data_IF_944083740384
#
_entry.id   IF_944083740384
#
_cell.length_a   1.000
_cell.length_b   1.000
_cell.length_c   1.000
_cell.angle_alpha   90.00
_cell.angle_beta   90.00
_cell.angle_gamma   90.00
#
_symmetry.space_group_name_H-M   'P 1'
#
loop_
_entity.id
_entity.type
_entity.pdbx_description
1 polymer ?
#
# COMPACT_ATOMS: atom_id res chain seq x y z
N UNK A 1 11.28 -4.29 -15.93
CA UNK A 1 9.86 -4.05 -15.77
C UNK A 1 9.06 -3.01 -15.02
N UNK A 2 7.82 -3.28 -15.69
CA UNK A 2 6.90 -2.50 -14.73
C UNK A 2 6.28 -3.49 -13.96
N UNK A 3 5.48 -2.70 -12.59
CA UNK A 3 4.89 -3.02 -11.40
C UNK A 3 3.73 -2.01 -10.86
N UNK A 4 2.55 -2.71 -10.29
CA UNK A 4 2.01 -1.75 -10.14
C UNK A 4 1.94 -1.76 -8.22
N UNK A 5 1.90 -0.41 -8.15
CA UNK A 5 1.90 -0.04 -6.81
C UNK A 5 1.37 -0.08 -6.36
N UNK A 6 0.62 -0.09 -5.08
CA UNK A 6 -1.12 0.25 -4.33
C UNK A 6 -0.85 0.41 -2.98
N UNK A 7 -1.21 1.49 -2.15
CA UNK A 7 -1.60 1.27 -0.53
C UNK A 7 -2.95 1.57 -0.23
N UNK A 8 -3.29 1.76 0.89
CA UNK A 8 -4.16 2.04 1.48
C UNK A 8 -5.43 1.72 1.45
N UNK A 9 -5.54 0.24 0.84
CA UNK A 9 -7.06 -0.16 -0.06
C UNK A 9 -8.32 0.00 1.01
N UNK A 10 -7.87 -0.22 2.42
CA UNK A 10 -8.91 -0.45 3.57
C UNK A 10 -9.92 -0.95 2.88
N UNK A 11 -10.00 -2.12 2.91
CA UNK A 11 -11.25 -3.39 2.91
C UNK A 11 -12.09 -3.54 4.27
N UNK A 12 -13.48 -3.33 3.83
CA UNK A 12 -14.27 -3.27 4.40
C UNK A 12 -14.16 -1.67 5.81
N UNK A 13 -13.68 -0.57 4.99
CA UNK A 13 -14.03 0.92 5.44
C UNK A 13 -15.63 1.02 5.53
N UNK A 14 -15.95 1.56 6.47
CA UNK A 14 -17.04 2.06 6.86
C UNK A 14 -18.21 1.00 7.42
N UNK A 15 -17.37 0.07 8.26
CA UNK A 15 -18.20 -1.44 8.47
C UNK A 15 -18.74 -1.95 7.04
N UNK A 16 -18.06 -1.92 6.14
CA UNK A 16 -18.29 -2.58 4.88
C UNK A 16 -19.80 -2.00 4.53
N UNK A 17 -19.66 -0.71 4.38
CA UNK A 17 -21.05 -0.17 3.73
C UNK A 17 -20.62 -0.40 2.07
N UNK A 18 -22.43 -1.08 1.56
CA UNK A 18 -22.39 -1.30 0.32
C UNK A 18 -22.72 -0.16 -0.77
N UNK A 19 -22.52 0.89 -0.41
CA UNK A 19 -21.98 2.27 -1.15
C UNK A 19 -20.42 2.22 -1.32
N UNK A 20 -19.76 1.94 -0.30
CA UNK A 20 -18.62 2.02 -0.67
C UNK A 20 -17.64 0.77 -1.02
N UNK A 21 -18.28 -0.39 -1.03
CA UNK A 21 -18.04 -1.06 -1.46
C UNK A 21 -18.61 -1.29 -3.70
N UNK A 22 -19.37 -0.81 -3.84
CA UNK A 22 -20.01 -0.70 -4.87
C UNK A 22 -18.81 0.54 -5.95
N UNK A 23 -18.65 1.53 -4.96
CA UNK A 23 -17.90 2.51 -5.57
C UNK A 23 -16.42 2.39 -5.58
N UNK A 24 -15.76 1.29 -4.65
CA UNK A 24 -14.33 0.82 -4.83
C UNK A 24 -14.33 -0.70 -5.98
N UNK A 25 -15.42 -0.89 -6.43
CA UNK A 25 -15.65 -2.10 -6.88
C UNK A 25 -15.31 -1.50 -8.26
N UNK A 26 -16.24 -0.35 -8.75
CA UNK A 26 -16.02 0.42 -10.07
C UNK A 26 -14.40 0.84 -10.32
N UNK A 27 -13.23 1.17 -9.25
CA UNK A 27 -12.05 1.31 -9.39
C UNK A 27 -11.55 0.73 -9.85
N UNK A 28 -11.82 -0.75 -9.18
CA UNK A 28 -10.88 -1.89 -9.48
C UNK A 28 -11.39 -2.51 -11.25
N UNK A 29 -13.03 -2.82 -11.07
CA UNK A 29 -13.41 -2.78 -12.70
C UNK A 29 -12.57 -2.11 -14.22
N UNK A 30 -12.93 -0.55 -13.80
CA UNK A 30 -12.76 0.39 -14.90
C UNK A 30 -11.20 1.12 -14.71
N UNK A 31 -10.72 0.51 -13.87
CA UNK A 31 -9.57 1.51 -13.84
C UNK A 31 -8.12 0.58 -13.60
N UNK A 32 -8.16 -0.54 -12.47
CA UNK A 32 -6.91 -0.80 -12.46
C UNK A 32 -6.61 -2.18 -12.76
N UNK A 33 -7.86 -3.20 -12.70
CA UNK A 33 -7.39 -4.49 -13.60
C UNK A 33 -6.94 -4.15 -15.26
N UNK A 34 -7.82 -3.24 -16.21
CA UNK A 34 -7.59 -2.39 -17.67
C UNK A 34 -6.61 -2.07 -17.62
N UNK A 35 -5.42 -1.13 -16.37
CA UNK A 35 -4.28 -0.82 -16.48
C UNK A 35 -3.73 -2.01 -16.72
N UNK A 36 -3.55 -2.72 -15.65
CA UNK A 36 -2.82 -4.33 -15.47
C UNK A 36 -2.53 -4.67 -16.83
N UNK A 37 -3.94 -5.03 -17.32
CA UNK A 37 -3.79 -5.78 -18.61
C UNK A 37 -2.99 -4.72 -19.93
N UNK A 38 -3.43 -3.62 -20.06
CA UNK A 38 -2.92 -3.00 -20.61
C UNK A 38 -1.28 -2.56 -20.94
N UNK A 39 -1.28 -2.72 -19.66
CA UNK A 39 0.39 -1.86 -19.57
C UNK A 39 1.21 -3.59 -19.18
N UNK A 40 0.41 -4.88 -19.41
CA UNK A 40 1.12 -6.25 -19.37
C UNK A 40 2.18 -6.52 -17.97
N UNK A 41 1.41 -5.91 -16.65
CA UNK A 41 1.64 -6.19 -15.44
C UNK A 41 1.39 -7.36 -15.05
N UNK A 42 2.41 -8.08 -14.31
CA UNK A 42 2.14 -9.23 -13.59
C UNK A 42 2.61 -9.50 -12.58
N UNK A 43 2.83 -7.78 -11.17
CA UNK A 43 3.69 -8.25 -10.45
C UNK A 43 2.65 -7.17 -9.70
N UNK A 44 2.17 -7.01 -8.63
CA UNK A 44 1.57 -5.85 -7.86
C UNK A 44 2.19 -5.58 -6.54
N UNK A 45 2.81 -4.54 -5.71
CA UNK A 45 3.19 -4.04 -4.51
C UNK A 45 1.83 -3.31 -4.16
N UNK A 46 1.98 -4.41 -2.70
CA UNK A 46 0.92 -3.65 -2.05
C UNK A 46 1.13 -2.91 -0.61
N UNK A 47 1.82 -1.87 -0.33
CA UNK A 47 1.96 -1.09 0.75
C UNK A 47 2.01 -1.11 2.72
N UNK A 48 0.84 -2.04 2.41
CA UNK A 48 0.23 -1.68 3.65
C UNK A 48 -1.08 -1.45 3.81
N UNK A 49 -2.18 -1.58 4.74
CA UNK A 49 -3.44 -1.17 5.35
C UNK A 49 -4.33 -1.67 4.01
N UNK A 50 -4.16 -2.77 3.93
CA UNK A 50 -5.13 -3.66 3.23
C UNK A 50 -6.63 -3.78 3.52
N UNK A 51 -6.60 -4.10 4.78
CA UNK A 51 -7.70 -3.74 5.51
C UNK A 51 -8.19 -2.81 6.27
N UNK A 52 -9.33 -2.37 6.85
CA UNK A 52 -9.55 -1.32 7.81
C UNK A 52 -9.69 -1.41 9.12
N UNK A 53 -9.95 -2.78 9.62
CA UNK A 53 -9.54 -2.29 10.93
C UNK A 53 -8.99 -3.84 11.33
N UNK A 54 -8.31 -3.56 12.81
CA UNK A 54 -6.99 -4.07 13.44
C UNK A 54 -7.54 -5.66 13.63
N UNK A 55 -9.03 -5.19 14.54
CA UNK A 55 -9.53 -6.24 15.19
C UNK A 55 -10.64 -7.42 14.80
N UNK A 56 -10.93 -7.14 13.28
CA UNK A 56 -12.03 -7.89 12.85
C UNK A 56 -12.42 -7.15 11.77
N UNK A 57 -12.94 -8.17 10.55
CA UNK A 57 -13.36 -7.97 9.25
C UNK A 57 -15.04 -8.33 9.45
N UNK A 58 -16.20 -7.58 8.87
CA UNK A 58 -17.07 -8.39 8.35
C UNK A 58 -16.95 -9.40 7.70
N UNK A 59 -17.53 -10.51 7.32
CA UNK A 59 -17.89 -11.58 6.53
C UNK A 59 -17.88 -11.02 5.41
N UNK A 60 -19.05 -9.68 4.64
CA UNK A 60 -19.57 -9.71 3.65
C UNK A 60 -18.01 -8.68 3.09
N UNK A 61 -17.57 -7.85 3.84
CA UNK A 61 -16.01 -7.19 3.33
C UNK A 61 -15.34 -8.19 3.32
N UNK A 62 -14.69 -8.95 3.49
CA UNK A 62 -13.92 -9.89 3.63
C UNK A 62 -14.07 -10.94 1.86
N UNK A 63 -15.43 -11.18 1.87
CA UNK A 63 -16.09 -11.68 0.76
C UNK A 63 -15.82 -10.90 -0.20
N UNK A 64 -16.26 -9.77 -0.59
CA UNK A 64 -16.20 -8.79 -1.67
C UNK A 64 -15.03 -8.39 -1.98
N UNK A 65 -13.74 -8.58 -1.03
CA UNK A 65 -12.47 -7.81 -1.22
C UNK A 65 -11.90 -9.31 -2.13
N UNK A 66 -12.16 -10.73 -1.48
CA UNK A 66 -11.35 -12.00 -1.85
C UNK A 66 -12.65 -12.19 -3.74
N UNK A 67 -13.50 -11.87 -4.12
CA UNK A 67 -14.12 -11.66 -5.08
C UNK A 67 -13.66 -10.97 -5.89
N UNK A 68 -13.51 -9.32 -5.41
CA UNK A 68 -13.63 -8.10 -6.36
C UNK A 68 -11.83 -8.11 -6.82
N UNK A 69 -11.01 -8.48 -5.92
CA UNK A 69 -9.45 -8.55 -5.66
C UNK A 69 -8.61 -9.40 -6.07
N UNK A 70 -8.68 -10.41 -4.63
CA UNK A 70 -7.78 -11.19 -5.29
C UNK A 70 -8.04 -12.53 -6.05
N UNK A 71 -9.01 -12.92 -6.22
CA UNK A 71 -9.80 -13.74 -7.13
C UNK A 71 -9.04 -13.28 -8.73
N UNK A 72 -9.75 -12.76 -9.05
CA UNK A 72 -9.05 -11.67 -10.47
C UNK A 72 -7.42 -11.68 -10.73
N UNK A 73 -6.85 -10.88 -9.36
CA UNK A 73 -5.73 -11.26 -9.55
C UNK A 73 -4.64 -12.50 -9.95
N UNK A 74 -5.27 -13.87 -9.20
CA UNK A 74 -5.21 -15.10 -9.04
C UNK A 74 -5.45 -15.21 -10.42
N UNK A 75 -7.06 -15.06 -11.21
CA UNK A 75 -7.26 -15.73 -12.53
C UNK A 75 -6.75 -14.97 -13.48
N UNK A 76 -5.78 -13.72 -13.79
CA UNK A 76 -5.03 -12.99 -14.23
C UNK A 76 -3.15 -13.54 -14.18
N UNK A 77 -3.60 -14.52 -13.10
CA UNK A 77 -1.44 -14.91 -13.01
C UNK A 77 -0.89 -13.35 -12.27
N UNK A 78 -1.48 -13.08 -11.77
CA UNK A 78 -0.65 -11.52 -11.16
C UNK A 78 -0.42 -12.13 -9.78
N UNK A 79 1.31 -11.93 -9.09
CA UNK A 79 1.68 -11.90 -7.92
C UNK A 79 1.36 -10.38 -7.15
N UNK A 80 1.13 -10.68 -6.34
CA UNK A 80 1.12 -9.89 -5.23
C UNK A 80 1.88 -9.99 -4.43
N UNK A 81 2.88 -8.68 -3.95
CA UNK A 81 3.71 -8.84 -2.78
C UNK A 81 2.84 -7.84 -1.54
N UNK A 82 2.30 -7.87 -0.62
CA UNK A 82 1.07 -7.53 0.52
C UNK A 82 2.08 -7.24 1.57
N UNK A 83 2.36 -5.75 2.06
CA UNK A 83 3.32 -5.52 3.48
C UNK A 83 1.73 -5.20 4.78
N UNK A 84 2.60 -5.94 5.66
CA UNK A 84 1.72 -5.56 6.48
C UNK A 84 1.64 -3.31 6.98
N UNK A 85 0.72 -3.08 7.01
CA UNK A 85 0.44 -1.79 7.29
C UNK A 85 -0.28 -1.73 9.13
N UNK A 86 -0.60 -0.56 9.44
CA UNK A 86 -1.08 -0.66 10.86
C UNK A 86 -2.26 -0.93 11.21
N UNK A 87 -3.19 -0.88 10.49
CA UNK A 87 -4.44 -1.19 10.49
C UNK A 87 -4.41 -2.83 10.39
N UNK A 88 -3.64 -3.35 9.33
CA UNK A 88 -3.61 -4.98 9.16
C UNK A 88 -3.19 -5.61 10.42
N UNK A 89 -2.48 -5.18 11.39
CA UNK A 89 -2.02 -5.40 12.70
C UNK A 89 -2.65 -5.40 14.03
N UNK A 90 -3.21 -7.00 14.46
CA UNK A 90 -3.86 -7.20 15.68
C UNK A 90 -3.23 -6.32 16.64
N UNK A 91 -2.03 -6.05 16.93
CA UNK A 91 -1.74 -5.29 18.66
C UNK A 91 -0.87 -4.16 17.87
N UNK A 92 -0.70 -3.04 18.82
CA UNK A 92 -0.05 -1.60 18.36
C UNK A 92 1.24 -2.15 18.38
N UNK A 93 1.57 -2.79 19.21
CA UNK A 93 3.47 -3.02 19.15
C UNK A 93 4.30 -4.06 18.42
N UNK A 94 3.32 -4.97 17.73
CA UNK A 94 3.88 -6.04 17.36
C UNK A 94 3.13 -6.52 15.61
N UNK A 95 3.43 -7.17 14.84
CA UNK A 95 2.85 -7.40 13.36
C UNK A 95 2.61 -8.75 13.36
N UNK A 96 3.00 -9.52 14.57
CA UNK A 96 3.19 -11.31 14.81
C UNK A 96 1.37 -11.68 14.18
N UNK A 97 0.45 -11.30 14.60
CA UNK A 97 -0.98 -11.32 14.02
C UNK A 97 -1.29 -10.19 13.64
N UNK A 98 -1.95 -10.49 12.48
CA UNK A 98 -2.24 -9.45 11.20
C UNK A 98 -3.18 -10.45 10.24
N UNK A 99 -3.89 -9.41 9.91
CA UNK A 99 -4.88 -9.26 8.84
C UNK A 99 -4.66 -10.12 7.51
N UNK A 100 -3.44 -9.76 7.13
CA UNK A 100 -2.92 -10.42 5.66
C UNK A 100 -3.14 -11.63 5.61
N UNK A 101 -2.07 -11.84 6.38
CA UNK A 101 -1.37 -13.54 6.73
C UNK A 101 -2.54 -14.30 7.27
N UNK A 102 -3.44 -13.90 7.98
CA UNK A 102 -4.42 -14.77 8.42
C UNK A 102 -5.50 -15.29 7.52
N UNK A 103 -6.03 -14.06 6.75
CA UNK A 103 -6.96 -14.14 6.02
C UNK A 103 -6.76 -14.45 4.26
N UNK A 104 -5.54 -14.09 3.74
CA UNK A 104 -5.33 -14.53 2.47
C UNK A 104 -4.45 -15.77 1.90
N UNK A 105 -4.18 -17.12 3.26
CA UNK A 105 -3.48 -18.07 3.23
C UNK A 105 -3.68 -19.03 2.02
N UNK A 106 -4.94 -19.08 1.61
CA UNK A 106 -5.25 -19.99 0.13
C UNK A 106 -4.80 -18.98 -0.83
N UNK A 107 -4.14 -18.14 -1.16
CA UNK A 107 -3.53 -17.67 -2.02
C UNK A 107 -2.00 -17.93 -2.42
N UNK A 108 -1.55 -18.84 -3.40
CA UNK A 108 -0.57 -18.68 -3.84
C UNK A 108 0.39 -17.50 -4.17
N UNK A 109 -0.53 -16.78 -4.92
CA UNK A 109 0.01 -15.81 -5.26
C UNK A 109 -0.15 -14.29 -4.59
N UNK A 110 -0.39 -14.70 -3.51
CA UNK A 110 0.03 -13.38 -2.65
C UNK A 110 1.26 -13.78 -1.45
N UNK A 111 1.93 -13.15 -1.20
CA UNK A 111 2.91 -13.12 -0.71
C UNK A 111 2.98 -12.41 0.62
N UNK A 112 3.04 -12.46 1.43
CA UNK A 112 2.76 -11.09 2.91
C UNK A 112 4.18 -11.32 3.57
N UNK A 113 4.58 -9.70 3.97
CA UNK A 113 5.69 -9.19 4.75
C UNK A 113 5.21 -8.62 6.00
N UNK A 114 5.33 -9.29 7.23
CA UNK A 114 5.35 -8.60 8.44
C UNK A 114 6.43 -7.80 8.84
N UNK A 115 7.95 -8.31 8.45
CA UNK A 115 8.73 -7.83 9.06
C UNK A 115 9.95 -7.56 7.43
N UNK A 116 11.05 -6.06 7.88
CA UNK A 116 11.59 -5.30 6.68
C UNK A 116 12.13 -6.69 5.95
N UNK A 117 12.47 -6.49 4.70
CA UNK A 117 12.98 -8.19 3.55
C UNK A 117 13.30 -7.03 2.93
N UNK A 118 14.66 -7.39 2.62
CA UNK A 118 14.90 -7.15 0.96
C UNK A 118 14.35 -8.53 0.08
N UNK A 119 13.69 -8.07 -1.07
CA UNK A 119 13.42 -8.83 -2.24
C UNK A 119 13.90 -8.78 -3.58
N UNK A 120 13.64 -9.30 -4.42
CA UNK A 120 14.21 -9.14 -5.82
C UNK A 120 12.96 -9.23 -6.77
N UNK A 121 12.95 -8.25 -7.41
CA UNK A 121 11.98 -8.01 -8.43
C UNK A 121 12.61 -8.07 -9.71
N UNK A 122 12.95 -8.75 -11.12
CA UNK A 122 13.24 -8.23 -12.20
C UNK A 122 14.82 -8.05 -12.19
N UNK A 123 15.48 -8.60 -11.15
CA UNK A 123 17.23 -8.29 -11.15
C UNK A 123 16.94 -7.17 -10.39
N UNK A 124 16.10 -6.30 -10.01
CA UNK A 124 16.27 -5.49 -9.15
C UNK A 124 15.90 -5.91 -7.39
N UNK A 125 16.87 -5.16 -6.58
CA UNK A 125 16.90 -5.48 -5.10
C UNK A 125 15.80 -4.11 -4.59
N UNK A 126 14.92 -4.47 -3.68
CA UNK A 126 13.84 -3.41 -3.01
C UNK A 126 13.92 -3.59 -1.40
N UNK A 127 13.92 -2.60 -0.60
CA UNK A 127 13.61 -3.35 0.77
C UNK A 127 12.04 -2.70 0.62
N UNK A 128 11.89 -3.73 1.08
CA UNK A 128 10.19 -3.94 1.83
C UNK A 128 10.26 -3.47 3.40
N UNK A 129 9.48 -2.30 3.76
CA UNK A 129 9.48 -2.14 5.25
C UNK A 129 7.75 -2.09 5.81
N UNK A 130 7.68 -3.25 6.16
CA UNK A 130 6.22 -3.31 7.02
C UNK A 130 6.11 -2.14 7.63
N UNK A 131 5.33 -1.88 8.26
CA UNK A 131 4.91 -1.17 9.84
C UNK A 131 5.63 -1.15 11.24
N UNK A 132 6.20 -0.36 11.14
CA UNK A 132 7.14 -0.17 12.19
C UNK A 132 6.68 0.01 13.73
N UNK A 133 7.18 -1.06 14.82
CA UNK A 133 6.65 -0.82 15.90
C UNK A 133 7.55 -1.58 16.55
N UNK A 134 6.92 -1.71 18.08
CA UNK A 134 8.36 -1.64 19.30
C UNK A 134 8.72 -2.91 19.36
N UNK A 135 8.19 -3.76 18.65
CA UNK A 135 9.17 -5.30 18.25
C UNK A 135 9.61 -5.82 17.60
N UNK A 136 10.13 -4.57 16.30
CA UNK A 136 10.77 -4.84 14.97
C UNK A 136 11.31 -3.47 14.40
N UNK A 137 11.47 -2.63 15.10
CA UNK A 137 11.53 -1.38 15.50
C UNK A 137 13.34 -1.33 14.89
N UNK A 138 14.49 -1.98 16.35
CA UNK A 138 15.80 -1.84 16.24
C UNK A 138 16.10 -3.09 15.06
N UNK A 139 15.47 -4.03 14.78
CA UNK A 139 15.93 -4.92 13.49
C UNK A 139 15.87 -3.79 12.40
N UNK A 140 14.66 -3.60 12.01
CA UNK A 140 14.24 -2.74 10.94
C UNK A 140 15.29 -1.61 10.78
N UNK A 141 15.18 -0.76 11.31
CA UNK A 141 16.44 0.07 11.50
C UNK A 141 18.01 -0.26 11.44
N UNK A 142 18.31 -1.58 11.47
CA UNK A 142 19.71 -2.18 11.73
C UNK A 142 19.48 -2.70 9.49
N UNK A 143 18.66 -3.31 9.24
CA UNK A 143 18.28 -3.50 8.14
C UNK A 143 18.56 -2.03 7.00
N UNK A 144 17.62 -1.03 7.44
CA UNK A 144 18.03 -0.10 6.94
C UNK A 144 18.96 1.06 6.92
N UNK A 145 20.16 0.51 7.86
CA UNK A 145 21.36 0.99 7.39
C UNK A 145 22.33 0.18 7.07
N UNK A 146 22.13 -1.32 7.14
CA UNK A 146 22.93 -2.35 6.27
C UNK A 146 22.50 -2.40 4.77
N UNK A 147 21.12 -1.88 4.60
CA UNK A 147 21.09 -2.95 3.29
C UNK A 147 21.48 -1.74 1.76
N UNK A 148 21.65 -2.53 0.86
CA UNK A 148 22.67 -2.23 -0.47
C UNK A 148 21.64 -1.77 -1.39
N UNK A 149 20.20 -1.67 -1.09
CA UNK A 149 19.23 -1.23 -2.24
C UNK A 149 19.16 -0.04 -2.49
N UNK A 150 18.82 0.22 -3.80
CA UNK A 150 19.09 1.88 -4.05
C UNK A 150 17.12 2.49 -4.20
N UNK A 151 16.34 1.38 -3.83
CA UNK A 151 14.84 1.87 -3.56
C UNK A 151 14.01 1.62 -2.42
N UNK A 152 13.52 1.67 -1.34
CA UNK A 152 12.85 1.36 -0.35
C UNK A 152 11.45 1.63 -0.50
N UNK A 153 10.77 0.75 -0.35
CA UNK A 153 8.85 0.48 -0.31
C UNK A 153 8.46 -0.03 1.29
N UNK A 154 7.21 1.17 1.86
CA UNK A 154 7.35 0.69 2.79
C UNK A 154 5.61 1.34 3.25
N UNK A 155 5.27 1.00 4.54
CA UNK A 155 4.24 1.59 5.64
C UNK A 155 4.77 2.58 6.74
N UNK A 156 5.02 3.67 6.00
CA UNK A 156 5.83 4.39 7.11
C UNK A 156 5.14 5.62 7.47
N UNK A 157 5.41 6.40 9.30
CA UNK A 157 5.33 7.64 9.26
C UNK A 157 5.93 8.07 9.81
N UNK A 158 6.03 9.07 8.79
CA UNK A 158 7.12 10.02 8.85
C UNK A 158 7.18 11.28 8.84
N UNK A 159 7.87 12.05 9.99
CA UNK A 159 7.61 13.53 9.74
C UNK A 159 7.74 14.12 8.52
N UNK A 160 7.29 15.54 8.47
CA UNK A 160 7.35 16.70 7.47
C UNK A 160 6.26 16.33 6.13
N UNK A 161 5.83 14.78 6.14
CA UNK A 161 4.80 14.88 4.86
C UNK A 161 3.60 15.34 5.34
N UNK A 162 2.56 15.28 4.33
CA UNK A 162 1.07 15.70 4.34
C UNK A 162 0.47 14.45 4.63
N UNK A 163 -0.67 14.51 5.99
CA UNK A 163 -1.83 13.57 6.01
C UNK A 163 -3.04 13.61 5.10
N UNK A 164 -3.55 15.14 5.21
CA UNK A 164 -4.22 15.51 4.35
C UNK A 164 -3.86 16.72 3.54
N UNK A 165 -4.78 16.99 2.68
CA UNK A 165 -4.70 18.73 2.32
C UNK A 165 -4.14 20.23 3.01
N UNK A 166 -4.81 19.66 4.24
CA UNK A 166 -3.87 20.77 4.97
C UNK A 166 -3.57 20.69 6.24
N UNK A 167 -2.80 19.20 6.74
CA UNK A 167 -2.05 18.70 7.59
C UNK A 167 -0.42 18.18 7.15
N UNK A 168 0.49 18.80 7.79
CA UNK A 168 1.58 18.37 7.48
C UNK A 168 1.81 17.55 9.57
N UNK A 169 2.13 16.66 9.03
CA UNK A 169 2.97 15.88 9.83
C UNK A 169 3.78 16.38 10.66
N UNK A 170 4.03 16.76 12.30
CA UNK A 170 5.13 16.84 12.81
C UNK A 170 5.68 16.19 14.18
N UNK A 171 4.87 14.49 13.83
CA UNK A 171 6.26 13.75 14.68
C UNK A 171 6.25 12.45 13.69
N UNK A 172 7.13 11.47 14.21
CA UNK A 172 7.27 10.09 13.36
C UNK A 172 8.48 10.26 12.80
N UNK A 173 8.67 8.77 12.55
CA UNK A 173 10.08 8.72 11.97
C UNK A 173 11.04 9.70 11.77
N UNK A 174 12.63 10.07 11.67
CA UNK A 174 13.19 10.69 11.11
C UNK A 174 13.52 10.12 9.72
N UNK A 175 12.91 11.25 8.64
CA UNK A 175 13.17 10.59 7.06
C UNK A 175 15.04 10.66 7.02
N UNK A 176 15.79 11.22 7.98
CA UNK A 176 17.34 11.15 7.53
C UNK A 176 17.66 9.47 7.59
N UNK A 177 17.09 8.76 8.47
CA UNK A 177 17.07 7.60 7.92
C UNK A 177 17.37 6.50 6.53
N UNK A 178 16.61 7.91 5.77
CA UNK A 178 16.01 7.25 4.22
C UNK A 178 17.06 7.54 3.16
N UNK A 179 17.82 8.53 3.74
CA UNK A 179 18.81 9.55 2.94
C UNK A 179 19.95 8.50 1.61
N UNK A 180 20.24 7.68 1.94
CA UNK A 180 20.83 6.66 1.57
C UNK A 180 20.23 6.07 -0.21
N UNK A 181 18.91 5.88 0.28
CA UNK A 181 17.81 5.53 -0.78
C UNK A 181 17.68 6.39 -2.02
N UNK A 182 18.12 6.31 -3.30
CA UNK A 182 17.61 7.20 -4.43
C UNK A 182 16.04 6.86 -4.37
N UNK A 183 15.00 6.18 -4.37
CA UNK A 183 13.90 6.51 -3.89
C UNK A 183 13.00 5.85 -2.87
N UNK A 184 12.27 6.39 -1.80
CA UNK A 184 11.48 6.13 -0.99
C UNK A 184 9.75 6.03 -1.31
N UNK A 185 9.18 4.67 -1.13
CA UNK A 185 7.55 4.98 -1.92
C UNK A 185 7.03 4.59 -0.29
N UNK A 186 6.13 4.80 -0.09
CA UNK A 186 5.39 5.08 1.14
C UNK A 186 3.81 5.04 1.10
N UNK A 187 3.23 3.96 1.62
CA UNK A 187 1.78 4.64 2.35
C UNK A 187 1.90 5.19 3.68
N UNK A 188 0.21 5.15 4.37
CA UNK A 188 0.15 5.13 5.60
C UNK A 188 -0.81 6.73 5.46
N UNK A 189 -0.18 7.70 4.97
CA UNK A 189 -0.61 8.76 4.58
C UNK A 189 -1.60 8.63 3.30
N UNK A 190 -2.89 9.45 3.40
CA UNK A 190 -3.60 8.73 2.05
C UNK A 190 -3.61 10.01 1.23
N UNK A 191 -3.02 11.40 1.19
CA UNK A 191 -2.63 12.34 0.62
C UNK A 191 -1.35 11.78 0.06
N UNK A 192 -1.24 11.89 -1.18
CA UNK A 192 0.68 12.32 -2.10
C UNK A 192 0.96 13.38 -1.76
N UNK A 193 2.60 13.15 -1.02
CA UNK A 193 3.22 14.16 -0.73
C UNK A 193 4.82 13.71 -1.56
N UNK A 194 5.14 14.22 -1.80
CA UNK A 194 6.64 13.95 -1.56
C UNK A 194 7.93 15.47 -1.19
N UNK A 195 9.14 15.25 -1.33
CA UNK A 195 10.30 16.08 -1.08
C UNK A 195 11.39 15.61 -2.18
N UNK A 196 10.98 14.74 -3.58
CA UNK A 196 12.10 14.47 -4.60
C UNK A 196 12.34 13.18 -4.09
N UNK A 197 12.66 12.52 -3.11
CA UNK A 197 13.41 11.48 -2.79
C UNK A 197 11.87 9.99 -2.61
N UNK A 198 11.26 11.23 -1.19
CA UNK A 198 10.38 9.99 -0.50
C UNK A 198 9.06 10.29 -0.83
N UNK A 199 8.25 9.64 -1.15
CA UNK A 199 6.83 9.93 -2.39
C UNK A 199 5.85 8.85 -1.43
N UNK A 200 5.11 9.51 -0.61
CA UNK A 200 3.59 9.06 -0.44
C UNK A 200 3.09 8.65 -1.47
N UNK A 201 2.28 7.78 -1.85
CA UNK A 201 1.69 7.46 -2.87
C UNK A 201 0.06 7.71 -2.49
N UNK A 202 -0.27 7.99 -1.63
CA UNK A 202 -1.83 8.00 -1.40
C UNK A 202 -2.56 7.15 -1.57
N UNK A 203 -3.97 7.03 -0.85
CA UNK A 203 -5.01 5.81 -1.05
C UNK A 203 -5.80 5.99 -2.80
N UNK A 204 -6.00 4.56 -3.22
CA UNK A 204 -6.46 4.64 -4.50
C UNK A 204 -8.21 5.53 -4.36
N UNK A 205 -9.25 5.53 -3.50
CA UNK A 205 -10.28 6.11 -3.52
C UNK A 205 -10.31 7.47 -2.69
N UNK A 206 -11.74 8.02 -2.31
CA UNK A 206 -11.60 8.78 -1.31
C UNK A 206 -12.68 7.90 -0.15
N UNK A 207 -12.35 8.04 1.07
CA UNK A 207 -12.77 7.55 2.48
C UNK A 207 -13.31 8.85 3.23
N UNK A 208 -13.04 9.92 3.44
CA UNK A 208 -13.84 10.61 4.16
C UNK A 208 -13.91 11.82 3.45
N UNK A 209 -14.56 12.90 3.59
CA UNK A 209 -14.98 14.07 3.35
C UNK A 209 -13.57 15.29 2.94
N UNK A 210 -12.50 14.90 3.80
CA UNK A 210 -11.66 15.73 3.64
C UNK A 210 -10.57 15.19 2.66
N UNK A 211 -10.96 14.36 1.58
CA UNK A 211 -10.62 13.30 0.93
C UNK A 211 -10.95 13.89 -0.93
N UNK A 212 -11.99 15.20 -0.83
CA UNK A 212 -12.65 15.95 -1.94
C UNK A 212 -11.65 16.57 -2.43
N UNK A 213 -11.68 16.32 -3.67
CA UNK A 213 -10.49 17.26 -4.70
C UNK A 213 -9.40 16.82 -4.69
N UNK A 214 -9.13 15.57 -3.72
CA UNK A 214 -7.21 15.14 -3.80
C UNK A 214 -7.65 14.16 -4.94
N UNK A 215 -5.62 14.01 -5.50
CA UNK A 215 -5.83 13.13 -6.46
C UNK A 215 -5.40 11.59 -5.90
N UNK A 216 -6.16 10.71 -6.17
CA UNK A 216 -6.54 9.13 -5.76
C UNK A 216 -6.03 8.21 -7.00
N UNK A 217 -5.69 7.26 -6.82
CA UNK A 217 -5.27 6.26 -7.67
C UNK A 217 -4.47 5.32 -7.35
N UNK A 218 -3.38 4.81 -7.93
CA UNK A 218 -2.44 4.20 -7.89
C UNK A 218 -0.87 4.34 -8.56
N UNK A 219 0.01 3.69 -8.92
CA UNK A 219 1.48 4.47 -9.65
C UNK A 219 1.82 2.59 -10.04
N UNK A 220 2.40 2.90 -11.38
CA UNK A 220 3.19 2.20 -12.32
C UNK A 220 4.33 2.74 -12.07
N UNK A 221 5.23 1.82 -11.56
CA UNK A 221 6.78 1.81 -10.98
C UNK A 221 7.61 0.85 -12.02
N UNK A 222 8.58 1.31 -12.43
CA UNK A 222 9.81 0.68 -13.44
C UNK A 222 11.10 0.35 -12.69
N UNK A 223 11.17 -0.59 -12.53
CA UNK A 223 12.11 -1.41 -11.81
C UNK A 223 13.54 -1.16 -12.11
N UNK A 224 13.65 -1.07 -13.24
CA UNK A 224 14.97 -0.30 -14.36
C UNK A 224 15.52 1.11 -13.68
N UNK A 225 14.33 1.68 -14.34
CA UNK A 225 14.84 3.34 -14.35
C UNK A 225 14.25 4.08 -12.50
N UNK A 226 13.39 3.10 -11.67
CA UNK A 226 12.85 3.51 -10.32
C UNK A 226 12.16 4.52 -10.54
N UNK A 227 11.83 4.73 -11.66
CA UNK A 227 10.55 6.04 -12.42
C UNK A 227 9.02 5.68 -11.98
N UNK A 228 8.08 6.80 -11.38
CA UNK A 228 7.14 6.09 -11.28
C UNK A 228 6.22 7.20 -11.96
N UNK A 229 5.01 6.74 -12.65
CA UNK A 229 3.88 7.05 -12.75
C UNK A 229 2.27 7.08 -12.17
N UNK A 230 1.72 8.13 -12.02
CA UNK A 230 0.52 7.45 -11.36
C UNK A 230 -0.63 7.48 -12.36
N UNK A 231 -1.53 6.29 -12.00
CA UNK A 231 -2.62 6.02 -12.71
C UNK A 231 -3.91 6.73 -11.63
N UNK A 232 -4.62 8.11 -12.51
CA UNK A 232 -5.38 8.78 -11.35
C UNK A 232 -6.91 8.22 -11.67
N UNK A 233 -7.44 7.99 -10.40
CA UNK A 233 -9.43 7.50 -9.87
C UNK A 233 -10.14 8.38 -10.27
N UNK A 234 -10.72 8.89 -11.50
CA UNK A 234 -11.12 9.71 -11.96
C UNK A 234 -12.28 9.81 -11.17
N UNK A 235 -12.95 8.69 -10.20
CA UNK A 235 -14.19 8.58 -9.47
C UNK A 235 -14.23 9.68 -8.19
N UNK A 236 -15.47 10.64 -7.67
CA UNK A 236 -15.71 10.85 -6.63
C UNK A 236 -17.10 10.19 -5.98
N UNK A 237 -16.77 9.89 -4.56
CA UNK A 237 -17.76 9.12 -3.70
C UNK A 237 -18.31 10.01 -3.49
N UNK A 238 -17.63 11.27 -3.13
CA UNK A 238 -18.02 12.70 -2.20
C UNK A 238 -18.31 13.71 -3.29
N UNK A 239 -19.56 14.36 -3.13
CA UNK A 239 -20.15 15.44 -3.95
C UNK A 239 -20.47 17.02 -3.52
N UNK A 240 -19.57 17.89 -3.37
CA UNK A 240 -20.24 18.93 -2.91
C UNK A 240 -20.92 19.70 -3.79
#
# INVERSE_FOLDING_TARGET
MRVAIITDTHYGARKGSRLFHDYFEKFYNDIFFPTLEKEKITHVIHMGDAFDSRKGIEFKSLDWAKRVVFEPLKKMGITMDLMVGNHDAYYKNTNSINAVELLLKEYDNVITYSSATEVEIDGRKLLYIPWICEDNEDETYELIKSSTCECAMGHLELAGFRVNTQIVMDHGHASELYTKFTKVFSGHYHTRSDDGRIYYLGNPYEMFWNDVGDRRGFHIFDTETLEHTPVNNPYTLFHI
#
